data_IF_519651026351
#
_entry.id   IF_519651026351
#
_cell.length_a   1.000
_cell.length_b   1.000
_cell.length_c   1.000
_cell.angle_alpha   90.00
_cell.angle_beta   90.00
_cell.angle_gamma   90.00
#
_symmetry.space_group_name_H-M   'P 1'
#
loop_
_entity.id
_entity.type
_entity.pdbx_description
1 polymer ?
#
# COMPACT_ATOMS: atom_id res chain seq x y z
N UNK A 1 29.29 6.86 -62.47
CA UNK A 1 29.16 6.07 -60.54
C UNK A 1 28.19 5.66 -60.40
N UNK A 2 26.59 5.63 -61.02
CA UNK A 2 25.43 4.82 -61.05
C UNK A 2 25.56 3.21 -61.74
N UNK A 3 26.31 3.68 -63.36
CA UNK A 3 26.39 2.89 -63.83
C UNK A 3 27.25 1.25 -63.20
N UNK A 4 28.28 1.65 -63.13
CA UNK A 4 29.51 0.65 -62.46
C UNK A 4 28.42 0.36 -61.21
N UNK A 5 27.69 0.25 -60.28
CA UNK A 5 27.19 0.01 -59.05
C UNK A 5 26.14 -1.14 -59.39
N UNK A 6 25.80 -1.04 -60.49
CA UNK A 6 24.44 -1.46 -61.07
C UNK A 6 25.15 -2.54 -61.95
N UNK A 7 25.87 -2.78 -62.18
CA UNK A 7 26.61 -3.86 -63.02
C UNK A 7 27.05 -4.65 -61.77
N UNK A 8 27.89 -4.08 -61.18
CA UNK A 8 28.27 -5.13 -59.98
C UNK A 8 27.20 -6.31 -59.12
N UNK A 9 25.98 -5.43 -59.19
CA UNK A 9 24.48 -6.47 -58.41
C UNK A 9 24.26 -7.24 -59.92
N UNK A 10 24.43 -7.05 -60.72
CA UNK A 10 24.38 -8.08 -61.94
C UNK A 10 24.70 -9.06 -62.42
N UNK A 11 25.96 -9.36 -62.37
CA UNK A 11 27.22 -10.34 -62.29
C UNK A 11 26.97 -11.30 -61.35
N UNK A 12 26.47 -10.95 -59.75
CA UNK A 12 26.59 -11.91 -58.61
C UNK A 12 25.19 -12.76 -58.75
N UNK A 13 24.44 -12.16 -59.73
CA UNK A 13 23.28 -13.53 -59.75
C UNK A 13 23.19 -14.52 -60.82
N UNK A 14 24.34 -14.38 -61.99
CA UNK A 14 24.15 -15.45 -63.06
C UNK A 14 24.97 -16.64 -62.83
N UNK A 15 26.45 -16.67 -62.21
CA UNK A 15 26.87 -17.53 -61.70
C UNK A 15 26.61 -18.40 -60.89
N UNK A 16 25.58 -17.86 -59.61
CA UNK A 16 24.43 -18.54 -58.83
C UNK A 16 23.44 -19.70 -60.10
N UNK A 17 23.54 -19.38 -60.77
CA UNK A 17 22.59 -20.40 -61.71
C UNK A 17 22.65 -21.29 -62.81
N UNK A 18 24.00 -21.68 -62.50
CA UNK A 18 24.49 -22.92 -63.12
C UNK A 18 25.25 -23.84 -62.26
N UNK A 19 25.32 -23.42 -60.61
CA UNK A 19 26.13 -24.56 -59.97
C UNK A 19 25.03 -25.27 -59.09
N UNK A 20 23.79 -24.60 -59.09
CA UNK A 20 22.40 -25.29 -58.36
C UNK A 20 22.13 -26.15 -59.69
N UNK A 21 22.05 -26.50 -61.07
CA UNK A 21 21.35 -27.56 -61.44
C UNK A 21 22.15 -28.78 -61.10
N UNK A 22 23.47 -28.87 -61.32
CA UNK A 22 24.55 -29.87 -60.69
C UNK A 22 24.28 -30.42 -59.45
N UNK A 23 24.23 -29.50 -58.56
CA UNK A 23 23.20 -29.76 -57.38
C UNK A 23 22.46 -30.98 -57.03
N UNK A 24 21.18 -30.24 -57.85
CA UNK A 24 19.55 -31.21 -57.93
C UNK A 24 20.00 -32.37 -58.24
N UNK A 25 20.93 -32.31 -59.79
CA UNK A 25 20.95 -33.94 -60.68
C UNK A 25 21.75 -34.59 -59.70
N UNK A 26 22.89 -34.33 -58.63
CA UNK A 26 23.33 -35.62 -58.00
C UNK A 26 22.37 -35.78 -56.62
N UNK A 27 21.82 -34.85 -56.03
CA UNK A 27 21.13 -34.85 -54.97
C UNK A 27 19.59 -36.00 -55.62
N UNK A 28 18.94 -35.51 -56.98
CA UNK A 28 18.34 -36.90 -57.15
C UNK A 28 18.44 -38.15 -57.35
N UNK A 29 19.68 -38.35 -57.69
CA UNK A 29 19.93 -39.86 -57.65
C UNK A 29 20.86 -40.48 -56.39
N UNK A 30 20.82 -39.63 -55.29
CA UNK A 30 21.20 -40.08 -53.99
C UNK A 30 19.50 -40.15 -52.93
N UNK A 31 18.90 -39.27 -52.77
CA UNK A 31 17.90 -39.22 -52.27
C UNK A 31 16.41 -40.25 -53.24
N UNK A 32 16.54 -40.69 -54.18
CA UNK A 32 15.84 -42.15 -54.85
C UNK A 32 16.31 -43.41 -53.88
N UNK A 33 16.68 -43.48 -52.92
CA UNK A 33 17.25 -44.71 -52.67
C UNK A 33 17.63 -44.67 -50.98
N UNK A 34 16.87 -44.07 -50.21
CA UNK A 34 16.64 -44.87 -48.69
C UNK A 34 15.45 -45.86 -48.18
N UNK A 35 14.50 -46.28 -49.59
CA UNK A 35 13.59 -46.78 -49.33
C UNK A 35 13.32 -48.34 -49.74
N UNK A 36 14.67 -48.87 -49.86
CA UNK A 36 14.70 -50.15 -50.46
C UNK A 36 13.95 -51.43 -49.49
N UNK A 37 13.82 -50.95 -48.54
CA UNK A 37 13.17 -51.69 -47.44
C UNK A 37 12.24 -51.61 -46.93
N UNK A 38 11.01 -52.05 -46.72
CA UNK A 38 9.34 -51.24 -45.83
C UNK A 38 9.65 -51.46 -44.65
N UNK A 39 10.85 -52.52 -44.02
CA UNK A 39 10.68 -52.70 -42.66
C UNK A 39 11.66 -51.81 -42.08
N UNK A 40 12.74 -50.97 -41.98
CA UNK A 40 13.13 -50.17 -41.49
C UNK A 40 12.70 -48.76 -41.58
N UNK A 41 11.52 -48.23 -42.23
CA UNK A 41 10.92 -47.10 -42.47
C UNK A 41 9.49 -47.61 -41.33
N UNK A 42 9.77 -48.35 -40.96
CA UNK A 42 8.34 -49.01 -39.89
C UNK A 42 9.25 -49.01 -38.26
N UNK A 43 10.27 -49.32 -38.34
CA UNK A 43 11.41 -49.48 -37.25
C UNK A 43 11.68 -47.94 -37.26
N UNK A 44 12.20 -46.62 -37.89
CA UNK A 44 12.38 -45.56 -37.68
C UNK A 44 11.21 -44.66 -37.51
N UNK A 45 9.81 -45.17 -37.86
CA UNK A 45 8.55 -44.45 -37.79
C UNK A 45 8.43 -44.51 -36.32
N UNK A 46 8.32 -46.30 -36.14
CA UNK A 46 8.06 -46.68 -34.32
C UNK A 46 8.97 -45.89 -33.31
N UNK A 47 10.51 -45.90 -33.84
CA UNK A 47 10.89 -45.01 -32.91
C UNK A 47 11.01 -43.94 -32.80
N UNK A 48 10.24 -43.01 -33.46
CA UNK A 48 9.61 -41.60 -33.57
C UNK A 48 8.40 -41.88 -32.90
N UNK A 49 7.32 -42.33 -33.03
CA UNK A 49 6.36 -42.79 -32.55
C UNK A 49 6.39 -42.91 -30.98
N UNK A 50 7.31 -43.97 -30.73
CA UNK A 50 7.28 -43.57 -28.88
C UNK A 50 8.39 -42.93 -28.76
N UNK A 51 9.15 -42.17 -29.34
CA UNK A 51 9.83 -40.52 -28.61
C UNK A 51 8.63 -39.39 -28.87
N UNK A 52 8.01 -39.73 -29.60
CA UNK A 52 6.71 -38.27 -29.90
C UNK A 52 6.14 -38.72 -28.33
N UNK A 53 5.57 -39.81 -28.37
CA UNK A 53 4.55 -40.50 -27.03
C UNK A 53 5.47 -39.85 -25.80
N UNK A 54 6.60 -39.84 -25.36
CA UNK A 54 7.32 -40.43 -23.99
C UNK A 54 7.21 -38.31 -23.86
N UNK A 55 7.96 -37.68 -25.36
CA UNK A 55 8.05 -36.07 -25.07
C UNK A 55 6.79 -35.59 -25.30
N UNK A 56 5.53 -35.68 -25.10
CA UNK A 56 4.22 -35.77 -25.31
C UNK A 56 3.76 -35.77 -23.21
N UNK A 57 3.95 -36.85 -23.22
CA UNK A 57 4.08 -36.84 -21.76
C UNK A 57 4.14 -35.83 -20.44
N UNK A 58 6.07 -35.60 -20.95
CA UNK A 58 6.84 -34.63 -20.14
C UNK A 58 6.15 -33.43 -20.85
N UNK A 59 5.70 -33.20 -21.93
CA UNK A 59 5.31 -32.02 -22.32
C UNK A 59 3.90 -31.42 -21.40
N UNK A 60 2.73 -32.57 -21.53
CA UNK A 60 1.55 -32.50 -20.57
C UNK A 60 1.97 -32.43 -19.07
N UNK A 61 2.86 -33.36 -18.34
CA UNK A 61 3.18 -32.93 -17.29
C UNK A 61 3.94 -31.89 -16.63
N UNK A 62 4.49 -31.22 -17.84
CA UNK A 62 4.58 -29.45 -18.02
C UNK A 62 4.14 -28.87 -18.19
N UNK A 63 2.68 -28.99 -18.91
CA UNK A 63 1.51 -28.16 -18.80
C UNK A 63 0.63 -28.17 -17.76
N UNK A 64 0.62 -29.59 -17.26
CA UNK A 64 -0.26 -29.87 -15.65
C UNK A 64 0.21 -29.05 -14.77
N UNK A 65 1.84 -28.66 -14.49
CA UNK A 65 2.58 -27.66 -13.80
C UNK A 65 2.47 -26.22 -14.23
N UNK A 66 2.09 -25.84 -15.32
CA UNK A 66 1.55 -24.36 -15.60
C UNK A 66 0.00 -24.12 -15.83
N UNK A 67 -0.84 -25.09 -15.64
CA UNK A 67 -2.00 -24.93 -14.98
C UNK A 67 -2.26 -24.68 -14.13
N UNK A 68 -1.35 -26.19 -13.21
CA UNK A 68 -1.93 -25.65 -11.84
C UNK A 68 -1.26 -24.17 -11.02
N UNK A 69 -0.09 -23.78 -12.00
CA UNK A 69 -0.15 -22.60 -11.28
C UNK A 69 -0.50 -20.97 -11.92
N UNK A 70 -1.61 -21.22 -12.88
CA UNK A 70 -2.47 -20.54 -13.13
C UNK A 70 -3.85 -20.69 -12.38
N UNK A 71 -4.10 -21.69 -12.35
CA UNK A 71 -5.25 -22.28 -11.41
C UNK A 71 -4.67 -21.53 -10.19
N UNK A 72 -4.44 -21.96 -9.41
CA UNK A 72 -3.44 -21.41 -8.45
C UNK A 72 -3.51 -19.69 -8.29
N UNK A 73 -2.71 -19.25 -9.33
CA UNK A 73 -2.46 -17.77 -9.47
C UNK A 73 -4.40 -17.38 -9.44
N UNK A 74 -4.90 -17.56 -10.10
CA UNK A 74 -6.59 -18.04 -10.15
C UNK A 74 -7.08 -17.59 -8.52
N UNK A 75 -7.02 -18.94 -8.04
CA UNK A 75 -7.69 -18.86 -6.69
C UNK A 75 -7.31 -17.76 -5.62
N UNK A 76 -5.76 -17.55 -5.88
CA UNK A 76 -4.86 -16.50 -5.01
C UNK A 76 -6.12 -15.12 -5.37
N UNK A 77 -5.71 -15.00 -6.85
CA UNK A 77 -6.62 -13.61 -7.26
C UNK A 77 -8.30 -13.43 -6.50
N UNK A 78 -9.00 -14.68 -6.75
CA UNK A 78 -10.34 -14.65 -5.84
C UNK A 78 -10.48 -14.88 -4.52
N UNK A 79 -9.40 -14.93 -3.72
CA UNK A 79 -9.24 -14.85 -2.22
C UNK A 79 -8.78 -13.77 -1.72
N UNK A 80 -8.05 -12.89 -2.92
CA UNK A 80 -8.18 -11.53 -2.51
C UNK A 80 -9.44 -10.53 -1.82
N UNK A 81 -10.67 -10.25 -2.74
CA UNK A 81 -11.44 -9.79 -2.67
C UNK A 81 -12.52 -10.55 -1.15
N UNK A 82 -12.21 -11.68 -1.01
CA UNK A 82 -12.64 -12.43 0.77
C UNK A 82 -11.94 -12.10 1.44
N UNK A 83 -10.61 -12.03 1.41
CA UNK A 83 -9.97 -11.48 2.67
C UNK A 83 -10.14 -9.92 3.08
N UNK A 84 -10.33 -8.79 2.30
CA UNK A 84 -10.84 -7.69 2.06
C UNK A 84 -11.99 -7.40 2.91
N UNK A 85 -12.91 -8.09 2.66
CA UNK A 85 -14.32 -8.34 3.10
C UNK A 85 -14.30 -8.49 4.65
N UNK A 86 -13.66 -10.02 4.75
CA UNK A 86 -13.43 -10.49 6.12
C UNK A 86 -12.54 -8.95 7.14
N UNK A 87 -11.36 -8.40 6.34
CA UNK A 87 -11.11 -7.35 7.15
C UNK A 87 -11.67 -6.43 7.38
N UNK A 88 -12.64 -5.79 5.75
CA UNK A 88 -13.39 -4.58 6.49
C UNK A 88 -14.16 -4.94 7.68
N UNK A 89 -14.79 -6.18 7.35
CA UNK A 89 -15.79 -6.17 8.56
C UNK A 89 -15.22 -6.49 10.35
N UNK A 90 -14.20 -7.23 10.21
CA UNK A 90 -13.16 -7.15 11.54
C UNK A 90 -13.01 -6.14 11.56
N UNK A 91 -12.70 -4.79 10.95
CA UNK A 91 -12.72 -3.76 11.27
C UNK A 91 -13.66 -2.75 12.08
N UNK A 92 -14.80 -3.45 10.99
CA UNK A 92 -16.02 -2.44 11.28
C UNK A 92 -16.55 -2.67 12.78
N UNK A 93 -16.62 -4.04 12.80
CA UNK A 93 -16.82 -5.18 14.47
C UNK A 93 -16.21 -3.89 15.23
N UNK A 94 -14.67 -4.59 15.48
CA UNK A 94 -13.47 -4.43 15.98
C UNK A 94 -13.96 -2.63 16.39
N UNK A 95 -14.44 -1.61 15.55
CA UNK A 95 -14.64 -0.19 15.69
C UNK A 95 -15.53 -0.03 16.91
N UNK A 96 -16.63 -0.75 16.26
CA UNK A 96 -18.10 -0.62 17.25
C UNK A 96 -17.83 -1.23 18.63
N UNK A 97 -16.96 -2.46 19.19
CA UNK A 97 -16.74 -2.92 20.37
C UNK A 97 -15.82 -2.34 20.75
N UNK A 98 -14.67 -1.54 20.11
CA UNK A 98 -13.46 -0.89 21.03
C UNK A 98 -13.50 0.79 20.93
N UNK A 99 -14.88 1.36 20.28
CA UNK A 99 -14.81 2.24 20.07
C UNK A 99 -14.76 3.27 21.64
N UNK A 100 -16.07 3.02 22.03
CA UNK A 100 -16.39 3.43 23.50
C UNK A 100 -14.93 3.39 25.01
N UNK A 101 -13.86 2.38 24.60
CA UNK A 101 -13.15 2.02 25.53
C UNK A 101 -11.75 2.82 25.01
N UNK A 102 -11.59 3.00 23.53
CA UNK A 102 -10.47 3.74 23.15
C UNK A 102 -10.84 5.63 23.34
N UNK A 103 -12.15 6.00 23.33
CA UNK A 103 -12.84 7.00 23.54
C UNK A 103 -12.76 7.58 24.85
N UNK A 104 -13.16 6.49 25.61
CA UNK A 104 -13.39 7.28 27.30
C UNK A 104 -11.51 7.42 27.62
N UNK A 105 -10.85 6.21 27.44
CA UNK A 105 -9.28 6.32 27.53
C UNK A 105 -8.60 7.75 26.76
N UNK A 106 -8.73 7.63 25.79
CA UNK A 106 -8.38 9.51 25.34
C UNK A 106 -9.55 10.37 26.39
N UNK A 107 -10.22 10.53 26.50
CA UNK A 107 -11.27 11.87 27.26
C UNK A 107 -10.61 12.19 28.32
N UNK A 108 -10.58 10.79 29.19
CA UNK A 108 -9.95 10.75 30.55
C UNK A 108 -8.49 11.57 30.54
N UNK A 109 -7.53 10.78 29.18
CA UNK A 109 -6.16 11.77 29.20
C UNK A 109 -6.63 12.89 28.64
N UNK A 110 -7.14 13.38 28.21
CA UNK A 110 -6.98 14.81 28.22
C UNK A 110 -7.76 16.00 29.36
N UNK A 111 -8.98 15.20 30.12
CA UNK A 111 -9.50 15.59 30.87
C UNK A 111 -8.29 15.70 32.10
N UNK A 112 -6.89 15.06 32.49
CA UNK A 112 -6.04 15.06 33.10
C UNK A 112 -5.08 16.01 32.89
N UNK A 113 -5.02 15.91 31.53
CA UNK A 113 -3.94 16.97 30.94
C UNK A 113 -4.69 18.64 31.10
N UNK A 114 -5.77 18.97 31.57
CA UNK A 114 -6.27 20.04 32.00
C UNK A 114 -5.94 20.14 33.24
N UNK A 115 -6.81 19.27 34.33
CA UNK A 115 -6.91 19.40 35.39
C UNK A 115 -4.61 19.69 35.81
N UNK A 116 -3.62 19.49 34.92
CA UNK A 116 -2.54 19.69 35.26
C UNK A 116 -1.79 20.79 34.67
N UNK A 117 -2.78 21.81 33.73
CA UNK A 117 -2.32 23.02 32.95
C UNK A 117 -3.23 23.83 34.02
N UNK A 118 -4.51 23.75 34.50
CA UNK A 118 -5.06 24.72 35.20
C UNK A 118 -3.98 24.76 36.93
N UNK A 119 -4.09 23.58 37.31
CA UNK A 119 -3.22 23.16 38.40
C UNK A 119 -1.92 24.79 38.29
N UNK A 120 -1.24 24.45 36.91
CA UNK A 120 -0.44 25.25 36.79
C UNK A 120 -0.50 27.01 36.57
N UNK A 121 -1.90 27.06 35.93
CA UNK A 121 -2.36 28.34 36.06
C UNK A 121 -2.65 29.07 37.92
N UNK A 122 -3.28 27.89 38.49
CA UNK A 122 -2.95 28.81 39.69
C UNK A 122 -1.96 28.92 40.39
N UNK A 123 -1.46 27.66 40.26
CA UNK A 123 -0.05 28.31 41.25
C UNK A 123 1.22 29.30 40.67
N UNK A 124 0.99 29.72 39.09
CA UNK A 124 1.39 31.49 38.73
C UNK A 124 0.65 31.87 39.10
N UNK A 125 -0.60 31.58 39.03
CA UNK A 125 -1.59 33.52 39.72
C UNK A 125 -1.19 33.62 41.33
N UNK A 126 -1.11 32.46 42.20
CA UNK A 126 -1.00 32.25 43.69
C UNK A 126 0.23 32.60 43.94
N UNK A 127 1.31 33.02 43.35
CA UNK A 127 3.00 33.19 43.69
C UNK A 127 2.91 34.40 43.23
N UNK A 128 1.86 35.34 42.32
CA UNK A 128 1.90 36.66 41.81
C UNK A 128 3.33 36.82 41.11
N UNK A 129 3.88 36.02 40.03
CA UNK A 129 5.02 35.98 39.69
C UNK A 129 4.90 36.89 38.31
N UNK A 130 5.51 38.23 37.75
CA UNK A 130 5.02 39.07 36.95
C UNK A 130 5.48 38.37 35.37
N UNK A 131 7.01 36.95 36.55
CA UNK A 131 8.79 36.79 35.07
C UNK A 131 7.53 35.44 34.51
N UNK A 132 6.79 35.04 34.92
CA UNK A 132 5.53 33.92 34.57
C UNK A 132 5.14 34.02 34.01
N UNK A 133 4.66 35.12 33.39
CA UNK A 133 3.62 35.85 32.50
C UNK A 133 3.58 34.53 30.97
N UNK A 134 4.82 34.31 30.59
CA UNK A 134 5.27 33.81 29.27
C UNK A 134 4.41 32.32 29.62
N UNK A 135 4.56 32.05 30.95
CA UNK A 135 4.48 30.27 31.04
C UNK A 135 2.95 30.28 31.11
N UNK A 136 2.43 31.33 32.23
CA UNK A 136 0.62 31.81 32.07
C UNK A 136 -0.21 31.57 30.89
N UNK A 137 0.54 32.14 29.71
CA UNK A 137 0.16 31.89 28.70
C UNK A 137 0.04 30.23 28.05
N UNK A 138 1.00 30.13 28.18
CA UNK A 138 1.22 28.58 27.48
C UNK A 138 0.39 27.48 28.33
N UNK A 139 0.58 27.87 29.78
CA UNK A 139 -0.43 26.76 30.62
C UNK A 139 -2.22 27.32 29.91
N UNK A 140 -2.46 28.87 29.78
CA UNK A 140 -3.96 28.67 29.40
C UNK A 140 -4.12 28.20 28.04
N UNK A 141 -3.22 28.42 27.00
CA UNK A 141 -3.37 27.87 25.50
C UNK A 141 -3.29 26.53 25.59
N UNK A 142 -2.72 25.43 26.60
CA UNK A 142 -2.68 23.49 26.57
C UNK A 142 -3.70 23.58 27.31
N UNK A 143 -4.47 24.32 28.27
CA UNK A 143 -5.89 24.18 29.06
C UNK A 143 -6.98 24.22 27.72
N UNK A 144 -6.92 25.56 26.90
CA UNK A 144 -7.96 25.15 25.65
C UNK A 144 -7.69 24.16 24.76
N UNK A 145 -6.80 23.93 24.24
CA UNK A 145 -6.46 22.32 23.57
C UNK A 145 -7.05 21.73 24.16
N UNK A 146 -6.57 21.30 25.41
CA UNK A 146 -7.08 20.10 26.09
C UNK A 146 -8.86 19.94 26.12
N UNK A 147 -9.22 21.09 26.23
CA UNK A 147 -10.54 21.47 26.06
C UNK A 147 -11.57 21.21 25.44
N UNK A 148 -10.86 21.39 24.19
CA UNK A 148 -11.58 21.41 22.44
C UNK A 148 -11.19 19.88 22.23
N UNK A 149 -10.15 19.05 23.15
CA UNK A 149 -10.24 17.57 22.61
C UNK A 149 -11.05 16.57 23.65
N UNK A 150 -11.09 16.92 25.25
CA UNK A 150 -12.08 16.71 25.75
C UNK A 150 -13.94 16.74 25.82
N UNK A 151 -14.44 18.25 24.75
CA UNK A 151 -15.35 17.97 24.94
C UNK A 151 -16.19 18.23 23.60
N UNK A 152 -16.79 17.55 22.77
CA UNK A 152 -16.93 17.12 21.22
C UNK A 152 -17.89 18.18 21.01
N UNK A 153 -18.93 19.02 22.31
CA UNK A 153 -19.55 20.06 21.73
C UNK A 153 -19.32 21.66 21.96
N UNK A 154 -19.69 22.46 21.34
CA UNK A 154 -19.43 23.97 20.92
C UNK A 154 -19.55 24.49 22.29
N UNK A 155 -20.75 24.26 22.84
CA UNK A 155 -21.26 25.14 24.20
C UNK A 155 -20.27 25.25 25.66
N UNK A 156 -19.57 24.57 25.55
CA UNK A 156 -19.13 24.73 26.78
C UNK A 156 -16.99 24.78 26.15
N UNK A 157 -17.17 25.59 25.22
CA UNK A 157 -15.58 25.83 24.63
C UNK A 157 -15.62 27.26 24.59
N UNK A 158 -16.48 28.27 24.54
CA UNK A 158 -17.01 29.74 24.55
C UNK A 158 -16.95 29.91 25.89
N UNK A 159 -17.51 29.60 26.50
CA UNK A 159 -17.20 30.38 28.23
C UNK A 159 -16.01 30.03 28.73
N UNK A 160 -15.12 28.75 28.42
CA UNK A 160 -13.96 28.51 28.77
C UNK A 160 -13.11 29.57 28.09
N UNK A 161 -12.88 29.46 26.98
CA UNK A 161 -12.43 30.71 26.34
C UNK A 161 -12.76 31.85 26.96
N UNK A 162 -13.68 33.02 27.25
CA UNK A 162 -13.89 33.75 27.96
C UNK A 162 -12.90 33.93 29.07
N UNK A 163 -13.44 32.36 30.18
CA UNK A 163 -12.24 32.61 31.22
C UNK A 163 -10.93 32.58 31.11
N UNK A 164 -10.68 32.19 30.50
CA UNK A 164 -9.18 31.96 29.80
C UNK A 164 -8.34 33.64 29.40
N UNK A 165 -9.08 34.21 28.76
CA UNK A 165 -9.39 35.55 28.39
C UNK A 165 -9.19 36.52 29.51
N UNK A 166 -10.19 36.26 30.72
CA UNK A 166 -10.67 36.91 31.97
C UNK A 166 -9.00 36.49 32.23
N UNK A 167 -8.41 35.82 32.65
CA UNK A 167 -7.11 35.54 33.08
C UNK A 167 -6.18 35.86 33.06
N UNK A 168 -6.05 35.72 31.56
CA UNK A 168 -4.55 36.52 30.86
C UNK A 168 -5.07 37.95 30.96
N UNK A 169 -6.11 38.88 31.21
CA UNK A 169 -6.18 40.11 31.40
C UNK A 169 -5.05 40.48 32.91
N UNK A 170 -4.19 41.20 32.30
CA UNK A 170 -3.67 42.18 33.56
C UNK A 170 -4.00 43.12 34.15
N UNK A 171 -5.54 43.70 33.76
CA UNK A 171 -6.61 44.57 34.16
C UNK A 171 -6.70 44.34 35.61
N UNK A 172 -7.37 43.19 35.51
CA UNK A 172 -7.83 42.16 36.53
C UNK A 172 -7.33 41.47 37.57
N UNK A 173 -8.10 42.15 39.23
CA UNK A 173 -7.35 41.79 40.33
C UNK A 173 -7.00 39.97 40.52
N UNK A 174 -6.18 39.87 40.51
CA UNK A 174 -5.45 38.41 41.03
C UNK A 174 -6.16 37.58 41.71
N UNK A 175 -7.55 37.84 42.83
CA UNK A 175 -8.43 37.52 43.20
C UNK A 175 -9.46 37.03 42.30
N UNK A 176 -10.51 38.34 41.39
CA UNK A 176 -11.01 37.55 40.64
C UNK A 176 -10.67 36.31 39.64
N UNK A 177 -9.38 37.16 38.93
CA UNK A 177 -8.34 35.71 38.44
C UNK A 177 -8.39 34.13 38.89
N UNK A 178 -8.13 33.95 39.91
CA UNK A 178 -8.30 32.87 40.90
C UNK A 178 -10.07 32.72 41.07
N UNK A 179 -10.84 32.74 41.16
CA UNK A 179 -12.23 32.60 41.11
C UNK A 179 -12.42 31.82 39.32
N UNK A 180 -11.64 32.99 38.89
CA UNK A 180 -12.41 32.18 37.13
C UNK A 180 -11.31 31.05 37.50
N UNK A 181 -10.65 30.94 37.74
CA UNK A 181 -9.73 29.56 37.73
C UNK A 181 -10.71 28.14 38.75
N UNK A 182 -11.20 28.58 39.53
CA UNK A 182 -12.21 27.82 40.28
C UNK A 182 -13.42 27.50 39.71
N UNK A 183 -13.97 28.47 38.96
CA UNK A 183 -15.06 28.17 38.09
C UNK A 183 -14.48 26.76 37.03
N UNK A 184 -13.66 27.29 35.91
CA UNK A 184 -13.18 26.01 35.16
C UNK A 184 -12.57 25.06 35.90
N UNK A 185 -12.14 24.86 37.74
CA UNK A 185 -11.69 23.66 38.10
C UNK A 185 -12.74 23.01 38.32
N UNK A 186 -14.06 23.30 38.72
CA UNK A 186 -15.50 22.90 39.52
C UNK A 186 -16.42 22.12 38.04
N UNK A 187 -15.83 22.55 36.71
CA UNK A 187 -16.61 22.14 35.43
C UNK A 187 -15.96 20.79 35.00
N UNK A 188 -14.29 20.81 35.28
CA UNK A 188 -13.90 19.52 34.76
C UNK A 188 -14.10 18.41 36.12
N UNK A 189 -14.37 18.85 37.40
CA UNK A 189 -14.65 17.61 38.05
C UNK A 189 -16.32 17.34 38.57
N UNK A 190 -17.01 17.92 37.39
CA UNK A 190 -18.24 17.48 37.39
C UNK A 190 -18.44 16.70 35.86
#
# INVERSE_FOLDING_TARGET
MVADYVAEKKYSITEEGQGLNLIYLDYEERLSSPLRHPVDLIRLGLIQAQKTRVDASAALEALDQLLRANELNFAILAAVPSLLIVFGTWKWISSILFKSKAEMRSRKKYTREMELSLRELQNILGKSDPECRGRLVVAAISYYKNSTLAFQEEHPIKWIEEDLIFILDDKVEISARLLASERLWRYISH
#
